data_IF_168187850152
#
_entry.id   IF_168187850152
#
_cell.length_a   1.000
_cell.length_b   1.000
_cell.length_c   1.000
_cell.angle_alpha   90.00
_cell.angle_beta   90.00
_cell.angle_gamma   90.00
#
_symmetry.space_group_name_H-M   'P 1'
#
loop_
_entity.id
_entity.type
_entity.pdbx_description
1 polymer ?
#
# COMPACT_ATOMS: atom_id res chain seq x y z
N UNK A 1 -0.03 -16.77 -6.04
CA UNK A 1 1.21 -15.89 -4.87
C UNK A 1 0.34 -14.47 -4.69
N UNK A 2 0.26 -13.08 -3.81
CA UNK A 2 -0.39 -12.41 -3.83
C UNK A 2 1.04 -11.55 -2.96
N UNK A 3 1.34 -10.66 -3.62
CA UNK A 3 2.51 -9.93 -2.88
C UNK A 3 1.95 -8.39 -2.49
N UNK A 4 1.91 -7.73 -1.21
CA UNK A 4 2.16 -6.71 -0.87
C UNK A 4 2.92 -5.64 -0.91
N UNK A 5 3.27 -4.61 -1.63
CA UNK A 5 4.67 -3.85 -1.71
C UNK A 5 4.26 -2.78 -1.62
N UNK A 6 5.66 -2.13 -0.92
CA UNK A 6 5.58 0.13 -0.75
C UNK A 6 6.01 0.33 -2.20
N UNK A 7 4.81 1.39 -2.62
CA UNK A 7 4.82 2.29 -3.29
C UNK A 7 6.47 3.21 -3.33
N UNK A 8 7.05 3.43 -4.39
CA UNK A 8 8.43 4.07 -4.43
C UNK A 8 9.38 4.07 -3.50
N UNK A 9 9.13 2.87 -3.21
CA UNK A 9 10.13 2.40 -2.21
C UNK A 9 10.85 1.07 -3.41
N UNK A 10 12.02 1.67 -3.89
CA UNK A 10 13.51 1.10 -4.81
C UNK A 10 13.69 -0.21 -4.21
N UNK A 11 13.49 -0.59 -3.13
CA UNK A 11 13.79 -1.89 -2.45
C UNK A 11 13.08 -2.73 -2.53
N UNK A 12 11.50 -2.42 -2.47
CA UNK A 12 10.24 -2.71 -2.78
C UNK A 12 9.80 -2.82 -4.34
N UNK A 13 10.79 -2.14 -5.12
CA UNK A 13 10.39 -2.34 -6.44
C UNK A 13 11.26 -3.55 -6.90
N UNK A 14 12.48 -3.69 -6.36
CA UNK A 14 13.39 -4.97 -7.04
C UNK A 14 13.22 -5.63 -7.08
N UNK A 15 11.98 -5.77 -5.46
CA UNK A 15 11.32 -7.40 -4.92
C UNK A 15 10.64 -7.65 -5.76
N UNK A 16 9.62 -6.69 -6.56
CA UNK A 16 8.50 -6.93 -7.60
C UNK A 16 9.07 -7.15 -8.38
N UNK A 17 10.36 -7.14 -9.39
CA UNK A 17 11.25 -7.27 -10.35
C UNK A 17 11.25 -9.09 -9.89
N UNK A 18 11.70 -9.57 -8.54
CA UNK A 18 12.62 -10.97 -8.67
C UNK A 18 11.00 -11.62 -8.55
N UNK A 19 9.65 -10.99 -7.91
CA UNK A 19 8.84 -11.68 -8.26
C UNK A 19 7.95 -12.01 -9.63
N UNK A 20 8.53 -11.16 -10.77
CA UNK A 20 8.18 -11.19 -11.57
C UNK A 20 8.87 -12.12 -12.64
N UNK A 21 10.14 -12.38 -12.44
CA UNK A 21 10.96 -13.25 -12.88
C UNK A 21 10.59 -14.61 -11.83
N UNK A 22 9.83 -15.13 -10.97
CA UNK A 22 10.74 -16.21 -10.55
C UNK A 22 9.76 -17.12 -10.78
N UNK A 23 9.08 -17.37 -12.02
CA UNK A 23 8.21 -17.92 -12.82
C UNK A 23 7.30 -18.63 -11.73
N UNK A 24 6.40 -18.07 -11.06
CA UNK A 24 5.23 -18.34 -9.96
C UNK A 24 4.31 -17.19 -10.56
N UNK A 25 2.84 -18.05 -10.54
CA UNK A 25 1.77 -16.50 -10.77
C UNK A 25 1.92 -16.34 -9.72
N UNK A 26 1.63 -15.15 -9.92
CA UNK A 26 1.65 -13.39 -8.85
C UNK A 26 0.86 -13.02 -8.80
N UNK A 27 0.40 -11.71 -8.08
CA UNK A 27 -0.30 -10.35 -8.43
C UNK A 27 0.32 -9.36 -7.30
N UNK A 28 0.89 -8.94 -7.75
CA UNK A 28 1.56 -7.45 -6.67
C UNK A 28 0.15 -6.72 -6.43
N UNK A 29 -0.08 -6.01 -5.25
CA UNK A 29 -1.21 -5.24 -4.92
C UNK A 29 0.21 -4.11 -4.10
N UNK A 30 0.02 -3.00 -4.99
CA UNK A 30 1.28 -1.86 -4.38
C UNK A 30 0.24 -0.46 -3.53
N UNK A 31 0.77 -0.14 -2.47
CA UNK A 31 0.02 0.64 -1.63
C UNK A 31 1.23 1.54 -1.17
N UNK A 32 0.62 2.72 -0.49
CA UNK A 32 1.59 3.68 0.59
C UNK A 32 1.24 4.14 1.47
N UNK A 33 1.05 4.72 2.42
CA UNK A 33 1.23 4.87 3.93
C UNK A 33 -0.34 4.35 4.42
N UNK A 34 -0.18 3.59 5.41
CA UNK A 34 -1.28 2.56 6.09
C UNK A 34 -1.75 3.74 7.35
N UNK A 35 -2.77 3.64 8.03
CA UNK A 35 -3.36 4.34 8.30
C UNK A 35 -3.18 3.88 9.71
N UNK A 36 -3.11 2.37 10.07
CA UNK A 36 -2.66 1.76 11.28
C UNK A 36 -1.47 2.15 11.75
N UNK A 37 -0.69 2.60 11.07
CA UNK A 37 0.85 3.12 11.62
C UNK A 37 0.76 4.38 12.47
N UNK A 38 -0.38 4.85 12.20
CA UNK A 38 -0.64 6.40 13.18
C UNK A 38 -1.59 5.89 14.93
N UNK A 39 -2.28 4.73 14.83
CA UNK A 39 -2.72 4.34 15.84
C UNK A 39 -2.46 3.05 16.77
N UNK A 40 -1.30 1.91 16.05
CA UNK A 40 -0.95 0.98 17.24
C UNK A 40 0.81 0.85 16.86
N UNK A 41 1.24 1.48 15.92
CA UNK A 41 2.88 1.86 15.44
C UNK A 41 3.47 2.59 16.13
N UNK A 42 4.77 2.91 15.20
CA UNK A 42 5.56 3.33 15.73
C UNK A 42 5.45 5.14 15.67
N UNK A 43 4.23 5.19 15.05
CA UNK A 43 3.58 7.08 14.04
C UNK A 43 2.60 7.65 16.28
N UNK A 44 2.16 6.22 17.47
CA UNK A 44 1.37 6.24 18.04
C UNK A 44 1.71 6.93 19.21
N UNK A 45 3.32 7.07 19.40
CA UNK A 45 3.91 8.16 20.54
C UNK A 45 3.87 9.64 19.60
N UNK A 46 4.29 9.39 18.87
CA UNK A 46 4.28 10.62 18.44
C UNK A 46 3.42 11.56 17.80
N UNK A 47 1.94 10.81 17.44
CA UNK A 47 0.63 10.95 17.64
C UNK A 47 0.19 11.67 19.20
N UNK A 48 0.53 10.88 19.92
CA UNK A 48 0.25 11.65 20.99
C UNK A 48 0.42 12.87 21.79
N UNK A 49 1.83 13.07 21.27
CA UNK A 49 3.05 14.34 21.47
C UNK A 49 2.12 15.23 20.46
N UNK A 50 1.42 15.20 19.96
CA UNK A 50 0.85 16.32 18.77
C UNK A 50 1.98 16.63 17.64
N UNK A 51 2.89 16.06 17.36
CA UNK A 51 3.45 15.93 16.45
C UNK A 51 4.28 14.87 15.87
N UNK A 52 4.49 15.19 14.71
CA UNK A 52 4.69 13.82 13.74
C UNK A 52 5.71 14.42 12.53
N UNK A 53 6.94 14.30 12.17
CA UNK A 53 7.99 14.63 11.58
C UNK A 53 7.80 13.25 10.27
N UNK A 54 7.63 14.00 9.45
CA UNK A 54 7.80 12.79 8.03
C UNK A 54 8.28 13.37 6.82
N UNK A 55 9.06 12.53 6.45
CA UNK A 55 10.23 13.27 5.11
C UNK A 55 9.07 12.59 3.79
N UNK A 56 7.84 13.71 3.84
CA UNK A 56 6.76 13.53 2.77
C UNK A 56 6.86 15.02 1.65
N UNK A 57 7.95 15.79 1.91
CA UNK A 57 7.90 16.90 0.89
C UNK A 57 6.60 17.53 1.01
N UNK A 58 5.99 18.25 -0.26
CA UNK A 58 4.99 18.69 -1.04
C UNK A 58 4.06 18.08 -1.29
N UNK A 59 4.31 16.81 -1.67
CA UNK A 59 3.35 15.91 -2.12
C UNK A 59 2.33 15.27 -1.25
N UNK A 60 0.93 15.33 -1.48
CA UNK A 60 -0.29 15.02 -1.14
C UNK A 60 -0.15 13.17 -1.12
N UNK A 61 0.10 12.55 0.25
CA UNK A 61 0.13 11.08 -0.11
C UNK A 61 -1.20 10.91 0.75
N UNK A 62 -1.33 9.82 -0.02
CA UNK A 62 -2.30 8.80 0.00
C UNK A 62 -2.29 7.71 1.36
N UNK A 63 -3.23 8.05 2.40
CA UNK A 63 -3.05 6.88 4.10
C UNK A 63 -4.57 6.44 3.33
N UNK A 64 -4.54 4.80 3.38
CA UNK A 64 -5.14 3.86 3.55
C UNK A 64 -5.45 2.96 4.54
N UNK A 65 -6.76 2.49 4.54
CA UNK A 65 -6.95 1.36 5.51
C UNK A 65 -6.43 0.23 5.19
N UNK A 66 -5.80 -0.68 6.29
CA UNK A 66 -5.48 -1.80 5.96
C UNK A 66 -6.65 -2.62 5.34
N UNK A 67 -7.72 -2.42 5.83
CA UNK A 67 -8.78 -3.29 5.56
C UNK A 67 -9.27 -3.15 3.94
N UNK A 68 -9.11 -1.88 3.50
CA UNK A 68 -9.47 -2.11 2.03
C UNK A 68 -7.87 -2.67 1.26
N UNK A 69 -6.99 -3.04 1.82
CA UNK A 69 -5.81 -3.27 1.09
C UNK A 69 -6.36 -5.23 1.24
N UNK A 70 -6.87 -5.30 2.17
CA UNK A 70 -7.23 -7.06 2.43
C UNK A 70 -8.36 -7.58 1.92
N UNK A 71 -9.34 -6.45 1.69
CA UNK A 71 -10.54 -7.04 0.63
C UNK A 71 -10.17 -7.02 -1.10
N UNK A 72 -8.68 -6.52 -1.37
CA UNK A 72 -7.97 -6.81 -2.60
C UNK A 72 -7.24 -8.01 -2.84
N UNK A 73 -6.84 -8.11 -1.88
CA UNK A 73 -5.93 -8.89 -1.42
C UNK A 73 -6.42 -10.86 -1.36
N UNK A 74 -7.53 -10.19 -0.46
CA UNK A 74 -8.78 -11.82 -0.38
C UNK A 74 -9.24 -11.72 -1.83
N UNK A 75 -9.48 -10.92 -2.75
CA UNK A 75 -10.12 -11.37 -4.30
C UNK A 75 -9.25 -11.87 -4.61
N UNK A 76 -7.94 -11.23 -4.59
CA UNK A 76 -6.69 -12.21 -5.60
C UNK A 76 -6.46 -13.05 -5.34
N UNK A 77 -6.43 -13.64 -4.39
CA UNK A 77 -6.27 -15.33 -3.44
C UNK A 77 -7.32 -15.67 -3.77
N UNK A 78 -8.74 -15.55 -4.23
CA UNK A 78 -9.74 -16.14 -4.10
C UNK A 78 -10.83 -16.07 -5.73
N UNK A 79 -10.40 -15.39 -6.45
CA UNK A 79 -10.93 -15.46 -7.81
C UNK A 79 -10.22 -15.74 -8.58
N UNK A 80 -10.74 -16.15 -10.25
CA UNK A 80 -9.39 -15.94 -11.39
C UNK A 80 -9.37 -14.26 -11.87
N UNK A 81 -8.10 -14.69 -12.51
CA UNK A 81 -7.99 -13.28 -13.54
C UNK A 81 -7.13 -12.91 -13.40
N UNK A 82 -6.47 -12.75 -11.69
CA UNK A 82 -5.59 -11.68 -11.37
C UNK A 82 -4.28 -12.12 -11.46
N UNK A 83 -3.77 -13.41 -12.08
CA UNK A 83 -2.14 -13.45 -12.42
C UNK A 83 -2.08 -12.83 -13.77
N UNK A 84 -0.45 -12.09 -12.87
CA UNK A 84 0.51 -11.39 -13.49
C UNK A 84 0.03 -9.75 -13.28
N UNK A 85 -1.21 -9.35 -12.44
CA UNK A 85 -2.03 -8.56 -12.45
C UNK A 85 -0.51 -6.98 -11.30
N UNK A 86 -1.03 -5.98 -11.26
CA UNK A 86 -0.57 -4.98 -10.37
C UNK A 86 -1.72 -4.18 -10.17
N UNK A 87 -2.04 -3.96 -8.93
CA UNK A 87 -2.79 -3.44 -8.74
C UNK A 87 -2.15 -1.79 -7.54
N UNK A 88 -2.43 -0.85 -7.64
CA UNK A 88 -2.21 0.34 -6.89
C UNK A 88 -3.36 0.86 -6.37
N UNK A 89 -3.50 0.66 -5.20
CA UNK A 89 -4.55 0.48 -4.14
C UNK A 89 -4.19 2.22 -3.54
N UNK A 90 -4.99 2.92 -3.23
CA UNK A 90 -4.70 4.17 -2.89
C UNK A 90 -6.38 4.67 -2.08
N UNK A 91 -6.21 5.59 -1.61
CA UNK A 91 -7.94 5.99 -1.00
C UNK A 91 -8.15 6.92 -2.26
N UNK A 92 -9.10 7.22 -3.00
CA UNK A 92 -9.73 7.98 -3.89
C UNK A 92 -10.27 9.50 -3.30
N UNK A 93 -9.13 10.30 -2.64
CA UNK A 93 -9.33 11.77 -2.16
C UNK A 93 -10.65 12.55 -3.54
N UNK A 94 -12.00 12.25 -3.13
CA UNK A 94 -12.82 13.06 -3.81
C UNK A 94 -12.88 14.72 -3.76
N UNK A 95 -12.45 15.03 -4.27
CA UNK A 95 -12.19 16.37 -4.29
C UNK A 95 -13.53 17.05 -4.10
N UNK A 96 -13.77 17.77 -3.23
CA UNK A 96 -15.43 18.69 -2.31
C UNK A 96 -15.08 19.84 -3.36
N UNK A 97 -16.80 19.67 -4.51
CA UNK A 97 -16.83 20.78 -5.22
C UNK A 97 -16.78 22.09 -4.08
N UNK A 98 -15.98 23.30 -4.17
CA UNK A 98 -16.28 24.14 -3.25
C UNK A 98 -17.67 25.10 -3.85
#
# INVERSE_FOLDING_TARGET
MVLLSGRGESLAEACEDIVRNCGIDFTLIRSSWFAQNFSGGYLYGPVLRSAITLPAGQVQESIIDVDEIAEVAVAALTQTGHSGQLYEVAIRLTSHPG
#
